data_IF_007392154903
#
_entry.id   IF_007392154903
#
_cell.length_a   1.000
_cell.length_b   1.000
_cell.length_c   1.000
_cell.angle_alpha   90.00
_cell.angle_beta   90.00
_cell.angle_gamma   90.00
#
_symmetry.space_group_name_H-M   'P 1'
#
loop_
_entity.id
_entity.type
_entity.pdbx_description
1 polymer ?
2 non-polymer ?
3 water ?
#
# COMPACT_ATOMS: atom_id res chain seq x y z
N UNK A 19 -19.17 21.24 -4.50
CA UNK A 19 -18.75 20.84 -5.87
C UNK A 19 -17.86 19.61 -5.89
N UNK A 20 -18.24 18.62 -6.70
CA UNK A 20 -17.50 17.38 -6.83
C UNK A 20 -16.54 17.45 -8.02
N UNK A 21 -15.85 16.35 -8.29
CA UNK A 21 -14.88 16.27 -9.38
C UNK A 21 -13.64 17.10 -9.06
N UNK A 22 -13.64 17.75 -7.90
CA UNK A 22 -12.50 18.55 -7.49
C UNK A 22 -11.33 17.61 -7.17
N UNK A 23 -10.11 18.15 -7.14
CA UNK A 23 -8.94 17.34 -6.83
C UNK A 23 -9.07 16.72 -5.44
N UNK A 24 -9.54 17.50 -4.46
CA UNK A 24 -9.69 16.95 -3.12
C UNK A 24 -10.68 15.79 -3.07
N UNK A 25 -11.86 15.98 -3.66
CA UNK A 25 -12.88 14.93 -3.66
C UNK A 25 -12.38 13.67 -4.37
N UNK A 26 -11.68 13.85 -5.48
CA UNK A 26 -11.12 12.71 -6.21
C UNK A 26 -10.01 11.99 -5.40
N UNK A 27 -9.15 12.74 -4.72
CA UNK A 27 -8.10 12.15 -3.91
C UNK A 27 -8.75 11.31 -2.79
N UNK A 28 -9.73 11.90 -2.10
CA UNK A 28 -10.44 11.18 -1.05
C UNK A 28 -11.14 9.95 -1.64
N UNK A 29 -11.67 10.07 -2.85
CA UNK A 29 -12.33 8.93 -3.48
C UNK A 29 -11.32 7.82 -3.76
N UNK A 30 -10.13 8.19 -4.24
CA UNK A 30 -9.09 7.19 -4.52
C UNK A 30 -8.64 6.49 -3.22
N UNK A 31 -8.54 7.25 -2.14
CA UNK A 31 -8.15 6.68 -0.85
C UNK A 31 -9.18 5.66 -0.41
N UNK A 32 -10.46 5.98 -0.60
CA UNK A 32 -11.54 5.06 -0.22
C UNK A 32 -11.47 3.77 -1.07
N UNK A 33 -11.24 3.92 -2.38
CA UNK A 33 -11.15 2.74 -3.23
C UNK A 33 -9.99 1.86 -2.74
N UNK A 34 -8.84 2.46 -2.48
CA UNK A 34 -7.71 1.69 -1.96
C UNK A 34 -8.08 1.03 -0.61
N UNK A 35 -8.69 1.80 0.27
CA UNK A 35 -9.08 1.30 1.59
C UNK A 35 -10.03 0.10 1.47
N UNK A 36 -10.92 0.15 0.48
CA UNK A 36 -11.88 -0.94 0.28
C UNK A 36 -11.17 -2.18 -0.24
N UNK A 37 -10.23 -2.03 -1.18
CA UNK A 37 -9.47 -3.22 -1.62
C UNK A 37 -8.68 -3.81 -0.43
N UNK A 38 -8.15 -2.94 0.43
CA UNK A 38 -7.42 -3.46 1.59
C UNK A 38 -8.37 -4.26 2.48
N UNK A 39 -9.59 -3.75 2.67
CA UNK A 39 -10.58 -4.45 3.47
C UNK A 39 -10.84 -5.81 2.84
N UNK A 40 -10.90 -5.87 1.50
CA UNK A 40 -11.13 -7.14 0.80
C UNK A 40 -9.93 -8.08 1.01
N UNK A 41 -8.71 -7.57 0.89
CA UNK A 41 -7.52 -8.41 1.11
C UNK A 41 -7.54 -9.00 2.54
N UNK A 42 -7.86 -8.16 3.52
CA UNK A 42 -7.94 -8.64 4.90
C UNK A 42 -8.95 -9.79 5.02
N UNK A 43 -10.12 -9.65 4.41
CA UNK A 43 -11.13 -10.71 4.49
C UNK A 43 -10.67 -12.03 3.83
N UNK A 44 -9.68 -11.96 2.95
CA UNK A 44 -9.21 -13.16 2.24
C UNK A 44 -7.91 -13.75 2.78
N UNK A 45 -7.31 -13.09 3.75
CA UNK A 45 -6.03 -13.51 4.33
C UNK A 45 -6.26 -14.10 5.72
N UNK A 46 -5.78 -15.32 5.96
CA UNK A 46 -5.97 -15.95 7.27
C UNK A 46 -4.91 -15.65 8.33
N UNK A 47 -3.81 -15.01 7.95
CA UNK A 47 -2.73 -14.78 8.90
C UNK A 47 -2.93 -13.54 9.74
N UNK A 48 -2.84 -13.72 11.05
CA UNK A 48 -3.09 -12.62 11.96
C UNK A 48 -2.11 -11.48 11.89
N UNK A 49 -0.85 -11.76 11.58
CA UNK A 49 0.12 -10.68 11.50
C UNK A 49 -0.21 -9.73 10.37
N UNK A 50 -0.59 -10.28 9.22
CA UNK A 50 -0.94 -9.43 8.09
C UNK A 50 -2.25 -8.69 8.31
N UNK A 51 -3.23 -9.36 8.91
CA UNK A 51 -4.51 -8.71 9.18
C UNK A 51 -4.27 -7.50 10.09
N UNK A 52 -3.47 -7.69 11.13
CA UNK A 52 -3.17 -6.60 12.07
C UNK A 52 -2.51 -5.41 11.36
N UNK A 53 -1.50 -5.68 10.54
CA UNK A 53 -0.82 -4.61 9.82
C UNK A 53 -1.75 -3.87 8.87
N UNK A 54 -2.53 -4.62 8.09
CA UNK A 54 -3.45 -4.01 7.14
C UNK A 54 -4.55 -3.21 7.84
N UNK A 55 -5.03 -3.70 8.98
CA UNK A 55 -6.06 -2.96 9.70
C UNK A 55 -5.52 -1.61 10.17
N UNK A 56 -4.24 -1.56 10.54
CA UNK A 56 -3.63 -0.29 10.95
C UNK A 56 -3.54 0.66 9.74
N UNK A 57 -3.18 0.11 8.59
CA UNK A 57 -3.13 0.93 7.38
C UNK A 57 -4.51 1.57 7.09
N UNK A 58 -5.59 0.81 7.24
CA UNK A 58 -6.92 1.38 6.96
C UNK A 58 -7.22 2.59 7.86
N UNK A 59 -6.87 2.48 9.13
CA UNK A 59 -7.09 3.59 10.05
C UNK A 59 -6.25 4.78 9.55
N UNK A 60 -4.99 4.52 9.20
CA UNK A 60 -4.10 5.59 8.74
C UNK A 60 -4.53 6.21 7.42
N UNK A 61 -5.24 5.46 6.58
CA UNK A 61 -5.75 6.05 5.34
C UNK A 61 -6.83 7.06 5.74
N UNK A 62 -7.59 6.78 6.80
CA UNK A 62 -8.59 7.76 7.25
C UNK A 62 -7.84 8.98 7.80
N UNK A 63 -6.72 8.75 8.50
CA UNK A 63 -5.97 9.89 9.01
C UNK A 63 -5.40 10.73 7.86
N UNK A 64 -4.98 10.05 6.79
CA UNK A 64 -4.47 10.75 5.62
C UNK A 64 -5.59 11.60 5.03
N UNK A 65 -6.79 11.04 4.97
CA UNK A 65 -7.91 11.81 4.45
C UNK A 65 -8.20 13.05 5.30
N UNK A 66 -8.04 12.95 6.61
CA UNK A 66 -8.28 14.10 7.47
C UNK A 66 -7.17 15.13 7.32
N UNK A 67 -5.94 14.65 7.14
CA UNK A 67 -4.80 15.54 6.92
C UNK A 67 -5.17 16.36 5.67
N UNK A 68 -5.45 15.68 4.56
CA UNK A 68 -5.82 16.35 3.30
C UNK A 68 -6.98 17.34 3.42
N UNK A 69 -8.05 16.90 4.08
CA UNK A 69 -9.26 17.69 4.28
C UNK A 69 -9.13 18.90 5.20
N UNK A 70 -8.10 18.92 6.04
CA UNK A 70 -7.91 20.02 6.99
C UNK A 70 -6.55 20.70 6.85
N UNK A 71 -5.90 20.52 5.70
CA UNK A 71 -4.59 21.10 5.43
C UNK A 71 -3.62 20.80 6.58
N UNK A 72 -3.62 19.54 7.01
CA UNK A 72 -2.76 19.04 8.08
C UNK A 72 -3.06 19.61 9.47
N UNK A 73 -4.27 20.15 9.68
CA UNK A 73 -4.65 20.72 10.98
C UNK A 73 -5.12 19.70 12.01
N UNK A 74 -5.99 18.78 11.60
CA UNK A 74 -6.53 17.75 12.49
C UNK A 74 -5.65 16.50 12.62
N UNK A 75 -4.90 16.20 11.57
CA UNK A 75 -3.99 15.06 11.55
C UNK A 75 -2.85 15.50 10.66
N UNK A 76 -1.64 15.05 10.97
CA UNK A 76 -0.48 15.38 10.15
C UNK A 76 0.42 14.17 9.99
N UNK A 77 0.44 13.62 8.79
CA UNK A 77 1.26 12.46 8.50
C UNK A 77 2.72 12.89 8.58
N UNK A 78 3.51 12.14 9.33
CA UNK A 78 4.93 12.43 9.48
C UNK A 78 5.80 11.17 9.29
N UNK A 79 7.11 11.33 9.46
CA UNK A 79 8.04 10.23 9.27
C UNK A 79 7.77 8.95 10.05
N UNK A 80 7.19 9.04 11.25
CA UNK A 80 6.93 7.83 12.03
C UNK A 80 5.94 6.88 11.36
N UNK A 81 4.99 7.44 10.61
CA UNK A 81 4.01 6.63 9.88
C UNK A 81 4.78 5.84 8.83
N UNK A 82 5.60 6.54 8.06
CA UNK A 82 6.37 5.91 7.01
C UNK A 82 7.32 4.85 7.60
N UNK A 83 7.94 5.19 8.74
CA UNK A 83 8.88 4.30 9.40
C UNK A 83 8.30 2.92 9.67
N UNK A 84 7.14 2.89 10.33
CA UNK A 84 6.46 1.65 10.63
C UNK A 84 6.26 0.80 9.34
N UNK A 85 5.87 1.43 8.24
CA UNK A 85 5.67 0.68 6.98
C UNK A 85 6.99 0.02 6.54
N UNK A 86 8.07 0.77 6.60
CA UNK A 86 9.38 0.25 6.22
C UNK A 86 9.86 -0.89 7.12
N UNK A 87 9.64 -0.77 8.43
CA UNK A 87 10.07 -1.81 9.36
C UNK A 87 9.30 -3.10 9.14
N UNK A 88 7.99 -2.99 8.90
CA UNK A 88 7.21 -4.21 8.66
C UNK A 88 7.62 -4.81 7.32
N UNK A 89 7.95 -3.95 6.36
CA UNK A 89 8.37 -4.45 5.06
C UNK A 89 9.63 -5.30 5.26
N UNK A 90 10.59 -4.78 6.04
CA UNK A 90 11.81 -5.53 6.32
C UNK A 90 11.53 -6.88 6.97
N UNK A 91 10.58 -6.94 7.91
CA UNK A 91 10.24 -8.21 8.57
C UNK A 91 9.64 -9.27 7.64
N UNK A 92 8.75 -8.85 6.73
CA UNK A 92 8.16 -9.80 5.79
C UNK A 92 9.23 -10.33 4.82
N UNK A 93 10.10 -9.44 4.38
CA UNK A 93 11.15 -9.83 3.46
C UNK A 93 12.12 -10.78 4.16
N UNK A 94 12.31 -10.62 5.47
CA UNK A 94 13.20 -11.54 6.19
C UNK A 94 12.60 -12.94 6.12
N UNK A 95 11.27 -13.02 6.17
CA UNK A 95 10.62 -14.33 6.10
C UNK A 95 10.62 -14.92 4.70
N UNK A 96 10.35 -14.10 3.68
CA UNK A 96 10.29 -14.63 2.33
C UNK A 96 11.67 -14.89 1.75
N UNK A 97 12.67 -14.16 2.23
CA UNK A 97 13.99 -14.34 1.66
C UNK A 97 14.05 -13.54 0.36
N UNK A 98 15.18 -13.57 -0.35
CA UNK A 98 15.31 -12.82 -1.60
C UNK A 98 14.46 -13.34 -2.75
N UNK A 99 14.01 -12.43 -3.60
CA UNK A 99 13.20 -12.80 -4.75
C UNK A 99 13.75 -12.11 -6.00
N UNK A 100 13.77 -12.83 -7.12
CA UNK A 100 14.20 -12.27 -8.39
C UNK A 100 13.13 -11.29 -8.87
N UNK A 101 13.55 -10.27 -9.61
CA UNK A 101 12.64 -9.27 -10.18
C UNK A 101 12.65 -9.47 -11.71
N UNK A 102 11.53 -9.23 -12.40
CA UNK A 102 10.27 -8.78 -11.81
C UNK A 102 9.41 -9.96 -11.40
N UNK A 103 8.60 -9.77 -10.36
CA UNK A 103 7.67 -10.79 -9.92
C UNK A 103 6.38 -10.59 -10.75
N UNK A 104 5.89 -11.67 -11.36
CA UNK A 104 4.65 -11.61 -12.13
C UNK A 104 3.56 -11.73 -11.07
N UNK A 105 2.70 -10.71 -10.95
CA UNK A 105 1.66 -10.75 -9.93
C UNK A 105 0.69 -11.93 -9.98
N UNK A 106 0.56 -12.62 -8.85
CA UNK A 106 -0.33 -13.77 -8.79
C UNK A 106 0.17 -14.86 -7.83
N UNK A 107 -0.31 -16.08 -8.07
CA UNK A 107 0.04 -17.24 -7.26
C UNK A 107 -1.16 -17.67 -6.41
N UNK A 108 -0.98 -17.66 -5.09
CA UNK A 108 -2.08 -18.00 -4.18
C UNK A 108 -3.15 -16.90 -4.29
N UNK A 109 -4.38 -17.21 -3.90
CA UNK A 109 -5.42 -16.18 -3.97
C UNK A 109 -5.03 -15.04 -3.01
N UNK A 110 -4.39 -15.37 -1.89
CA UNK A 110 -3.96 -14.35 -0.93
C UNK A 110 -2.94 -13.39 -1.55
N UNK A 111 -1.90 -13.95 -2.17
CA UNK A 111 -0.90 -13.10 -2.81
C UNK A 111 -1.54 -12.33 -3.98
N UNK A 112 -2.47 -12.97 -4.69
CA UNK A 112 -3.09 -12.31 -5.84
C UNK A 112 -3.90 -11.10 -5.41
N UNK A 113 -4.67 -11.22 -4.34
CA UNK A 113 -5.46 -10.07 -3.90
C UNK A 113 -4.55 -8.97 -3.37
N UNK A 114 -3.43 -9.36 -2.76
CA UNK A 114 -2.45 -8.38 -2.27
C UNK A 114 -1.82 -7.62 -3.44
N UNK A 115 -1.54 -8.32 -4.54
CA UNK A 115 -0.98 -7.66 -5.71
C UNK A 115 -1.99 -6.71 -6.35
N UNK A 116 -3.26 -7.10 -6.36
CA UNK A 116 -4.27 -6.21 -6.92
C UNK A 116 -4.31 -4.93 -6.06
N UNK A 117 -4.30 -5.13 -4.75
CA UNK A 117 -4.34 -4.02 -3.80
C UNK A 117 -3.09 -3.14 -4.00
N UNK A 118 -1.95 -3.79 -4.21
CA UNK A 118 -0.69 -3.09 -4.46
C UNK A 118 -0.79 -2.20 -5.74
N UNK A 119 -1.36 -2.74 -6.80
CA UNK A 119 -1.48 -1.97 -8.04
C UNK A 119 -2.45 -0.79 -7.88
N UNK A 120 -3.45 -0.95 -7.02
CA UNK A 120 -4.38 0.16 -6.79
C UNK A 120 -3.65 1.23 -5.96
N UNK A 121 -2.84 0.79 -5.00
CA UNK A 121 -2.09 1.76 -4.18
C UNK A 121 -1.18 2.59 -5.10
N UNK A 122 -0.57 1.93 -6.09
CA UNK A 122 0.30 2.62 -7.03
C UNK A 122 -0.50 3.60 -7.90
N UNK A 123 -1.76 3.26 -8.22
CA UNK A 123 -2.58 4.17 -9.01
C UNK A 123 -2.92 5.41 -8.16
N UNK A 124 -3.21 5.21 -6.88
CA UNK A 124 -3.50 6.33 -5.98
C UNK A 124 -2.24 7.19 -5.83
N UNK A 125 -1.08 6.54 -5.73
CA UNK A 125 0.19 7.28 -5.61
C UNK A 125 0.41 8.19 -6.83
N UNK A 126 0.23 7.65 -8.04
CA UNK A 126 0.37 8.47 -9.26
C UNK A 126 -0.64 9.61 -9.28
N UNK A 127 -1.90 9.31 -8.97
CA UNK A 127 -2.91 10.37 -8.94
C UNK A 127 -2.54 11.45 -7.90
N UNK A 128 -2.02 11.04 -6.75
CA UNK A 128 -1.63 11.99 -5.72
C UNK A 128 -0.62 13.00 -6.26
N UNK A 129 0.35 12.53 -7.04
CA UNK A 129 1.34 13.42 -7.64
C UNK A 129 0.61 14.43 -8.53
N UNK A 130 -0.37 13.96 -9.28
CA UNK A 130 -1.14 14.85 -10.15
C UNK A 130 -2.00 15.83 -9.33
N UNK A 131 -2.60 15.36 -8.24
CA UNK A 131 -3.44 16.24 -7.43
C UNK A 131 -2.63 17.32 -6.75
N UNK A 132 -1.38 17.00 -6.43
CA UNK A 132 -0.51 17.97 -5.78
C UNK A 132 -0.29 19.19 -6.66
N UNK A 133 -0.40 19.00 -7.97
CA UNK A 133 -0.23 20.11 -8.90
C UNK A 133 -1.39 21.09 -8.76
N UNK A 134 -2.58 20.57 -8.48
CA UNK A 134 -3.74 21.42 -8.32
C UNK A 134 -3.90 21.89 -6.87
N UNK A 135 -3.28 21.17 -5.94
CA UNK A 135 -3.36 21.51 -4.53
C UNK A 135 -1.97 21.42 -3.90
N UNK A 136 -1.09 22.39 -4.20
CA UNK A 136 0.28 22.40 -3.67
C UNK A 136 0.40 22.34 -2.14
N UNK A 137 -0.70 22.50 -1.43
CA UNK A 137 -0.68 22.46 0.03
C UNK A 137 -0.69 21.04 0.58
N UNK A 138 -0.91 20.05 -0.26
CA UNK A 138 -0.94 18.68 0.23
C UNK A 138 0.37 18.30 0.91
N UNK A 139 0.26 17.63 2.05
CA UNK A 139 1.42 17.17 2.81
C UNK A 139 2.19 16.12 1.98
N UNK A 140 3.43 16.45 1.63
CA UNK A 140 4.29 15.57 0.83
C UNK A 140 4.50 14.17 1.45
N UNK A 141 4.41 14.08 2.77
CA UNK A 141 4.60 12.81 3.45
C UNK A 141 3.52 11.79 3.07
N UNK A 142 2.41 12.29 2.55
CA UNK A 142 1.31 11.43 2.13
C UNK A 142 1.73 10.60 0.93
N UNK A 143 2.40 11.24 -0.02
CA UNK A 143 2.86 10.53 -1.21
C UNK A 143 3.92 9.51 -0.79
N UNK A 144 4.79 9.90 0.15
CA UNK A 144 5.80 8.96 0.64
C UNK A 144 5.14 7.74 1.30
N UNK A 145 4.10 7.99 2.09
CA UNK A 145 3.40 6.90 2.77
C UNK A 145 2.85 5.92 1.72
N UNK A 146 2.19 6.46 0.70
CA UNK A 146 1.59 5.65 -0.36
C UNK A 146 2.65 4.83 -1.10
N UNK A 147 3.82 5.43 -1.34
CA UNK A 147 4.93 4.73 -2.01
C UNK A 147 5.41 3.56 -1.16
N UNK A 148 5.58 3.77 0.14
CA UNK A 148 6.04 2.71 1.04
C UNK A 148 4.99 1.63 1.19
N UNK A 149 3.72 2.02 1.13
CA UNK A 149 2.66 1.04 1.28
C UNK A 149 2.68 0.01 0.16
N UNK A 150 2.90 0.44 -1.07
CA UNK A 150 2.91 -0.55 -2.14
C UNK A 150 4.07 -1.55 -1.96
N UNK A 151 5.21 -1.10 -1.42
CA UNK A 151 6.31 -2.05 -1.21
C UNK A 151 5.96 -3.04 -0.08
N UNK A 152 5.25 -2.55 0.94
CA UNK A 152 4.83 -3.42 2.03
C UNK A 152 3.86 -4.49 1.48
N UNK A 153 2.90 -4.07 0.66
CA UNK A 153 1.94 -5.00 0.08
C UNK A 153 2.67 -6.07 -0.77
N UNK A 154 3.69 -5.64 -1.50
CA UNK A 154 4.51 -6.53 -2.34
C UNK A 154 5.19 -7.56 -1.43
N UNK A 155 5.83 -7.09 -0.36
CA UNK A 155 6.51 -8.02 0.55
C UNK A 155 5.53 -8.99 1.18
N UNK A 156 4.32 -8.52 1.47
CA UNK A 156 3.34 -9.41 2.06
C UNK A 156 2.90 -10.47 1.05
N UNK A 157 2.80 -10.10 -0.22
CA UNK A 157 2.39 -11.06 -1.25
C UNK A 157 3.45 -12.17 -1.40
N UNK A 158 4.72 -11.81 -1.25
CA UNK A 158 5.80 -12.82 -1.32
C UNK A 158 5.65 -13.82 -0.17
N UNK A 159 5.39 -13.31 1.03
CA UNK A 159 5.23 -14.17 2.19
C UNK A 159 3.96 -15.01 2.06
N UNK A 160 2.90 -14.43 1.51
CA UNK A 160 1.65 -15.18 1.31
C UNK A 160 1.89 -16.41 0.45
N UNK A 161 2.61 -16.24 -0.66
CA UNK A 161 2.89 -17.40 -1.52
C UNK A 161 3.77 -18.42 -0.81
N UNK A 162 4.80 -17.96 -0.11
CA UNK A 162 5.64 -18.90 0.64
C UNK A 162 4.81 -19.71 1.63
N UNK A 163 3.94 -19.03 2.38
CA UNK A 163 3.11 -19.73 3.35
C UNK A 163 2.13 -20.69 2.67
N UNK A 164 1.85 -20.45 1.39
CA UNK A 164 0.94 -21.30 0.64
C UNK A 164 1.67 -22.32 -0.25
N UNK A 165 2.99 -22.43 -0.11
CA UNK A 165 3.75 -23.37 -0.95
C UNK A 165 3.62 -23.11 -2.43
N UNK A 166 3.51 -21.84 -2.78
CA UNK A 166 3.39 -21.44 -4.17
C UNK A 166 4.67 -20.70 -4.59
N UNK A 167 5.27 -21.10 -5.72
CA UNK A 167 6.48 -20.45 -6.23
C UNK A 167 6.14 -19.16 -6.96
N UNK A 168 7.05 -18.19 -6.90
CA UNK A 168 6.86 -16.93 -7.59
C UNK A 168 7.14 -17.14 -9.08
N UNK A 169 6.36 -16.49 -9.93
CA UNK A 169 6.57 -16.54 -11.37
C UNK A 169 7.41 -15.28 -11.63
N UNK A 170 8.46 -15.40 -12.42
CA UNK A 170 9.38 -14.29 -12.69
C UNK A 170 9.53 -13.91 -14.19
N UNK A 171 9.57 -12.61 -14.45
CA UNK A 171 9.83 -12.07 -15.78
C UNK A 171 11.17 -11.43 -15.44
N UNK A 172 12.21 -12.24 -15.58
CA UNK A 172 13.57 -11.89 -15.19
C UNK A 172 14.29 -10.72 -15.83
N UNK A 173 14.60 -9.71 -15.02
CA UNK A 173 15.32 -8.54 -15.52
C UNK A 173 16.75 -8.50 -14.99
N UNK A 174 17.16 -9.56 -14.30
CA UNK A 174 18.53 -9.63 -13.81
C UNK A 174 18.86 -9.07 -12.45
N UNK A 175 17.85 -8.61 -11.72
CA UNK A 175 18.08 -8.05 -10.39
C UNK A 175 17.25 -8.84 -9.37
N UNK A 176 17.61 -8.77 -8.10
CA UNK A 176 16.80 -9.44 -7.08
C UNK A 176 16.64 -8.49 -5.89
N UNK A 177 15.61 -8.73 -5.08
CA UNK A 177 15.37 -7.89 -3.94
C UNK A 177 15.35 -8.72 -2.66
X LIG B 1 -12.52 7.36 2.97
X LIG B 1 -11.13 7.73 2.93
X LIG B 1 -10.24 6.66 3.43
X LIG B 1 -10.98 8.92 3.74
X LIG B 1 -12.12 9.78 3.61
X LIG B 1 -12.26 10.57 4.81
#
# INVERSE_FOLDING_TARGET
>A
XFTKSGDDGNTNVINKRVGKDSPLVNFLGDLDELNSFIGFAISKIPWEDMKKDLERVQVELFEIGEDLSTQSSKKKIDEKYVKWLEERTVEYRKESGPVKLFVIPGGSEEASVLHVTRSVARRVERNAVKYTKELPEINRMIIVYLNRLSSLLFAMALVANKRRNVSEKIYDIGKFW
>B hetero
1 POG OH C2 C1 C3 O2 C5
#
